data_IF_022417212814
#
_entry.id   IF_022417212814
#
_cell.length_a   1.000
_cell.length_b   1.000
_cell.length_c   1.000
_cell.angle_alpha   90.00
_cell.angle_beta   90.00
_cell.angle_gamma   90.00
#
_symmetry.space_group_name_H-M   'P 1'
#
loop_
_entity.id
_entity.type
_entity.pdbx_description
1 polymer ?
#
# COMPACT_ATOMS: atom_id res chain seq x y z
N UNK A 1 8.50 -13.66 8.33
CA UNK A 1 8.54 -13.11 10.21
C UNK A 1 7.88 -12.28 10.23
N UNK A 2 7.04 -12.22 11.30
CA UNK A 2 5.97 -11.73 11.84
C UNK A 2 6.88 -10.27 12.27
N UNK A 3 5.67 -9.40 12.40
CA UNK A 3 6.86 -7.96 12.91
C UNK A 3 7.39 -8.09 14.52
N UNK A 4 8.59 -7.47 14.72
CA UNK A 4 8.98 -7.83 15.97
C UNK A 4 8.36 -7.67 17.09
N UNK A 5 7.98 -8.36 18.14
CA UNK A 5 7.36 -8.36 19.44
C UNK A 5 8.17 -7.35 20.63
N UNK A 6 6.98 -6.19 21.35
CA UNK A 6 7.62 -5.44 21.67
C UNK A 6 8.37 -5.76 23.18
N UNK A 7 9.04 -5.52 23.85
CA UNK A 7 9.83 -6.12 24.90
C UNK A 7 8.81 -5.82 26.04
N UNK A 8 8.21 -7.20 27.04
CA UNK A 8 7.48 -6.44 28.08
C UNK A 8 8.18 -6.80 29.22
N UNK A 9 7.15 -5.34 29.68
CA UNK A 9 7.31 -4.50 31.52
C UNK A 9 6.63 -5.56 32.25
N UNK A 10 7.45 -5.98 32.90
CA UNK A 10 6.21 -7.03 34.48
C UNK A 10 5.86 -5.56 35.53
N UNK A 11 4.85 -6.31 35.67
CA UNK A 11 3.89 -5.61 36.59
C UNK A 11 4.65 -5.18 37.80
N UNK A 12 4.02 -3.74 38.13
CA UNK A 12 4.45 -3.03 39.61
C UNK A 12 3.03 -2.36 39.95
N UNK A 13 2.66 -2.56 40.94
CA UNK A 13 1.68 -1.83 41.65
C UNK A 13 1.38 -0.13 41.37
N UNK A 14 0.04 -0.18 42.26
CA UNK A 14 -0.68 1.21 41.94
C UNK A 14 0.20 2.25 43.26
N UNK A 15 0.25 3.54 42.59
CA UNK A 15 0.64 4.45 43.63
C UNK A 15 0.57 6.47 42.83
N UNK A 16 -0.05 6.83 43.57
CA UNK A 16 -0.40 7.93 43.01
C UNK A 16 0.77 9.09 42.30
N UNK A 17 -0.22 10.29 41.57
CA UNK A 17 0.46 10.78 40.67
C UNK A 17 1.48 12.05 41.39
N UNK A 18 2.54 12.54 40.46
CA UNK A 18 3.06 13.98 40.82
C UNK A 18 3.21 14.13 39.63
N UNK A 19 3.02 15.50 39.15
CA UNK A 19 3.05 16.21 38.20
C UNK A 19 3.95 16.44 36.48
N UNK A 20 3.84 16.48 35.50
CA UNK A 20 4.41 16.75 34.59
C UNK A 20 4.72 17.77 34.44
N UNK A 21 6.56 17.68 34.73
CA UNK A 21 7.42 18.71 34.24
C UNK A 21 7.20 18.62 32.84
N UNK A 22 7.32 19.50 32.28
CA UNK A 22 7.49 19.48 30.75
C UNK A 22 9.24 19.72 30.47
N UNK A 23 8.91 18.70 29.54
CA UNK A 23 10.46 18.36 29.06
C UNK A 23 11.03 19.62 27.87
N UNK A 24 12.57 19.69 28.03
CA UNK A 24 12.45 21.28 26.69
C UNK A 24 12.07 20.68 25.65
N UNK A 25 11.95 21.98 24.86
CA UNK A 25 11.09 21.97 23.52
C UNK A 25 11.80 21.61 22.45
N UNK A 26 11.52 20.25 21.32
CA UNK A 26 12.14 20.34 19.89
C UNK A 26 11.37 21.83 19.52
N UNK A 27 12.43 22.82 19.67
CA UNK A 27 12.45 23.92 18.75
C UNK A 27 13.79 23.99 18.02
N UNK A 28 12.72 23.04 17.03
CA UNK A 28 13.80 22.72 15.48
C UNK A 28 13.02 22.56 14.37
N UNK A 29 12.44 24.00 13.65
CA UNK A 29 11.63 23.66 12.54
C UNK A 29 11.39 23.21 11.64
N UNK A 30 9.71 23.80 11.36
CA UNK A 30 8.95 23.52 10.49
C UNK A 30 9.85 24.02 9.13
N UNK A 31 10.63 23.08 8.61
CA UNK A 31 10.91 23.43 7.16
C UNK A 31 10.59 22.14 6.28
N UNK A 32 9.66 22.40 5.48
CA UNK A 32 9.84 21.68 4.26
C UNK A 32 10.93 20.55 3.87
N UNK A 33 11.01 19.66 4.47
CA UNK A 33 11.95 18.73 4.56
C UNK A 33 10.98 17.02 3.94
N UNK A 34 11.71 17.20 2.29
CA UNK A 34 11.01 15.65 1.97
C UNK A 34 11.81 14.50 2.70
N UNK A 35 11.03 13.52 2.63
CA UNK A 35 11.58 11.89 2.99
C UNK A 35 12.82 11.70 2.69
N UNK A 36 13.94 11.50 3.48
CA UNK A 36 15.44 11.32 3.69
C UNK A 36 15.58 9.66 4.15
N UNK A 37 15.68 8.91 3.24
CA UNK A 37 16.34 7.85 3.41
C UNK A 37 17.37 6.95 3.71
N UNK A 38 17.96 6.26 4.53
CA UNK A 38 19.06 5.81 4.99
C UNK A 38 20.10 5.36 4.16
N UNK A 39 19.77 4.82 3.24
CA UNK A 39 20.50 4.04 2.16
C UNK A 39 21.25 5.11 0.97
N UNK A 40 21.92 4.21 0.03
CA UNK A 40 22.01 4.65 -1.41
C UNK A 40 20.84 4.87 -2.08
N UNK A 41 20.56 6.30 -3.07
CA UNK A 41 19.60 6.73 -3.93
C UNK A 41 19.69 5.09 -4.62
N UNK A 42 18.31 4.79 -5.54
CA UNK A 42 18.84 3.33 -6.22
C UNK A 42 18.76 3.92 -7.48
N UNK A 43 19.79 3.26 -8.12
CA UNK A 43 19.81 4.23 -9.41
C UNK A 43 18.42 4.16 -10.71
N UNK A 44 17.12 2.76 -10.54
CA UNK A 44 17.04 2.52 -11.73
C UNK A 44 15.70 3.23 -10.42
N UNK A 45 14.88 4.25 -10.83
CA UNK A 45 13.99 5.10 -10.04
C UNK A 45 12.54 4.83 -10.41
N UNK A 46 11.95 3.76 -11.53
CA UNK A 46 10.72 2.77 -12.14
C UNK A 46 11.54 1.89 -12.65
N UNK A 47 11.13 0.50 -12.32
CA UNK A 47 10.83 -0.73 -12.60
C UNK A 47 9.61 -1.31 -13.07
N UNK A 48 9.52 -1.91 -14.28
CA UNK A 48 8.70 -2.64 -14.48
C UNK A 48 8.94 -4.07 -15.30
N UNK A 49 8.01 -5.11 -15.08
CA UNK A 49 7.84 -5.95 -15.81
C UNK A 49 6.64 -6.21 -17.05
N UNK A 50 6.66 -6.71 -18.11
CA UNK A 50 5.27 -7.29 -18.75
C UNK A 50 4.94 -8.30 -18.12
N UNK A 51 3.66 -8.26 -18.24
CA UNK A 51 2.46 -9.44 -18.29
C UNK A 51 1.50 -9.34 -19.07
N UNK A 52 0.62 -10.81 -18.87
CA UNK A 52 -0.11 -11.07 -19.18
C UNK A 52 -0.99 -11.09 -17.99
N UNK A 53 -2.16 -10.37 -17.54
CA UNK A 53 -3.03 -10.40 -16.71
C UNK A 53 -4.63 -11.00 -16.70
N UNK A 54 -4.79 -11.71 -16.30
CA UNK A 54 -6.10 -12.28 -16.43
C UNK A 54 -7.12 -12.09 -14.84
N UNK A 55 -8.32 -12.22 -14.85
CA UNK A 55 -9.07 -12.08 -14.44
C UNK A 55 -9.03 -13.05 -13.32
N UNK A 56 -9.02 -12.46 -11.94
CA UNK A 56 -8.91 -13.63 -10.83
C UNK A 56 -10.20 -13.33 -9.95
N UNK A 57 -11.28 -14.51 -9.86
CA UNK A 57 -12.15 -14.48 -8.88
C UNK A 57 -12.42 -15.85 -8.03
N UNK A 58 -13.37 -15.26 -7.41
CA UNK A 58 -13.52 -16.30 -6.27
C UNK A 58 -13.53 -15.83 -4.80
N UNK A 59 -14.27 -16.83 -4.05
CA UNK A 59 -14.86 -16.65 -2.45
C UNK A 59 -13.47 -16.59 -1.46
N UNK A 60 -13.41 -16.06 -0.81
CA UNK A 60 -12.93 -16.29 0.73
C UNK A 60 -13.97 -16.86 1.78
N UNK A 61 -12.98 -17.19 2.02
CA UNK A 61 -14.40 -18.52 3.13
C UNK A 61 -13.93 -18.00 4.53
N UNK A 62 -15.19 -17.94 5.34
CA UNK A 62 -15.21 -17.80 6.86
C UNK A 62 -14.33 -18.53 7.32
N UNK A 63 -13.73 -17.79 8.59
CA UNK A 63 -12.70 -18.72 9.36
C UNK A 63 -11.46 -18.26 8.71
N UNK A 64 -10.35 -18.37 7.41
CA UNK A 64 -9.48 -18.44 6.51
C UNK A 64 -9.06 -16.87 6.69
N UNK A 65 -7.62 -16.70 7.24
CA UNK A 65 -6.92 -15.47 7.32
C UNK A 65 -7.24 -14.92 5.66
N UNK A 66 -7.40 -13.43 5.86
CA UNK A 66 -7.40 -12.65 4.32
C UNK A 66 -5.58 -13.29 3.44
N UNK A 67 -4.87 -13.59 4.14
CA UNK A 67 -3.46 -14.16 3.49
C UNK A 67 -3.79 -15.69 2.71
N UNK A 68 -4.56 -16.19 3.13
CA UNK A 68 -4.51 -17.93 3.41
C UNK A 68 -5.90 -17.59 1.79
N UNK A 69 -6.72 -16.80 2.01
CA UNK A 69 -7.85 -17.14 1.15
C UNK A 69 -7.17 -16.56 -0.46
N UNK A 70 -6.49 -15.42 -0.23
CA UNK A 70 -5.65 -14.70 -1.29
C UNK A 70 -4.94 -15.86 -2.03
N UNK A 71 -3.60 -16.29 -1.37
CA UNK A 71 -2.74 -16.93 -1.49
C UNK A 71 -3.34 -18.32 -2.46
N UNK A 72 -4.70 -18.92 -2.07
CA UNK A 72 -5.44 -20.23 -2.99
C UNK A 72 -5.92 -19.64 -3.73
N UNK A 73 -6.71 -18.49 -3.56
CA UNK A 73 -7.15 -18.03 -4.92
C UNK A 73 -6.59 -17.56 -6.06
N UNK A 74 -4.93 -16.89 -5.77
CA UNK A 74 -3.97 -17.02 -6.84
C UNK A 74 -3.54 -18.32 -7.65
N UNK A 75 -3.16 -19.29 -6.10
CA UNK A 75 -2.65 -20.74 -6.92
C UNK A 75 -3.76 -21.18 -7.62
N UNK A 76 -5.16 -21.41 -7.56
CA UNK A 76 -5.76 -22.15 -8.03
C UNK A 76 -6.11 -21.35 -9.19
N UNK A 77 -5.79 -20.20 -9.64
CA UNK A 77 -5.94 -19.73 -11.15
C UNK A 77 -4.52 -19.66 -11.35
N UNK A 78 -3.44 -20.78 -11.19
CA UNK A 78 -2.07 -20.56 -11.20
C UNK A 78 -1.13 -19.56 -11.12
N UNK A 79 -1.77 -18.16 -10.90
CA UNK A 79 -0.69 -17.04 -10.76
C UNK A 79 0.28 -16.60 -9.91
N UNK A 80 1.26 -16.52 -10.33
CA UNK A 80 2.62 -15.95 -9.35
C UNK A 80 2.25 -14.86 -8.62
N UNK A 81 1.56 -13.82 -9.16
CA UNK A 81 1.28 -12.20 -8.32
C UNK A 81 0.53 -11.96 -9.09
N UNK A 82 0.29 -10.67 -8.21
CA UNK A 82 -0.64 -9.52 -8.93
C UNK A 82 -1.76 -8.40 -8.16
N UNK A 83 -2.89 -8.47 -8.42
CA UNK A 83 -3.43 -7.15 -7.71
C UNK A 83 -5.06 -8.16 -7.24
N UNK A 84 -5.49 -7.57 -5.75
CA UNK A 84 -6.36 -8.51 -5.83
C UNK A 84 -7.48 -7.30 -5.05
N UNK A 85 -9.05 -7.05 -5.32
CA UNK A 85 -9.68 -6.23 -4.66
C UNK A 85 -10.45 -6.87 -3.85
N UNK A 86 -10.57 -6.53 -2.35
CA UNK A 86 -11.58 -6.82 -1.20
C UNK A 86 -12.09 -6.19 -0.84
N UNK A 87 -13.12 -5.45 -1.60
CA UNK A 87 -14.07 -4.48 -1.35
C UNK A 87 -15.31 -5.15 -0.74
N UNK A 88 -15.94 -5.24 0.25
CA UNK A 88 -17.19 -5.97 0.42
C UNK A 88 -16.82 -6.99 1.60
N UNK A 89 -15.30 -7.32 2.15
CA UNK A 89 -15.29 -8.47 2.76
C UNK A 89 -15.19 -7.91 4.52
N UNK A 90 -16.23 -9.05 5.30
CA UNK A 90 -15.92 -8.56 6.44
C UNK A 90 -15.14 -9.55 7.22
N UNK A 91 -14.31 -8.96 8.04
CA UNK A 91 -13.36 -9.55 8.79
C UNK A 91 -13.67 -9.22 10.34
N UNK A 92 -13.37 -10.78 11.42
CA UNK A 92 -13.44 -10.65 12.47
C UNK A 92 -12.15 -11.58 13.16
N UNK A 93 -11.22 -10.81 13.57
CA UNK A 93 -11.01 -9.54 13.53
C UNK A 93 -10.04 -8.97 12.08
N UNK A 94 -10.41 -7.64 12.55
CA UNK A 94 -9.89 -7.15 11.02
C UNK A 94 -8.44 -6.54 11.79
N UNK A 95 -7.01 -6.63 11.56
CA UNK A 95 -5.91 -6.05 12.19
C UNK A 95 -5.32 -5.42 10.85
N UNK A 96 -4.83 -4.19 11.81
CA UNK A 96 -3.74 -3.34 10.58
C UNK A 96 -3.33 -2.15 11.66
N UNK A 97 -2.35 -1.67 10.63
CA UNK A 97 -1.75 -0.22 11.59
C UNK A 97 -1.65 0.97 10.62
N UNK A 98 -1.43 2.01 11.63
CA UNK A 98 -1.05 3.58 10.31
C UNK A 98 0.29 3.48 9.80
N UNK A 99 0.56 4.57 9.52
CA UNK A 99 2.02 4.96 9.27
C UNK A 99 2.21 5.94 10.79
N UNK A 100 3.74 5.67 10.78
CA UNK A 100 4.06 6.18 11.73
C UNK A 100 5.47 6.97 11.47
N UNK A 101 6.11 8.11 12.13
CA UNK A 101 7.54 8.34 12.17
C UNK A 101 8.09 7.37 12.81
N UNK A 102 9.59 6.86 12.16
CA UNK A 102 10.32 6.18 12.73
C UNK A 102 10.94 6.67 13.86
N UNK A 103 11.56 5.77 15.08
CA UNK A 103 11.97 5.96 15.90
C UNK A 103 13.04 5.30 16.46
N UNK A 104 13.53 4.40 15.75
CA UNK A 104 14.91 3.14 15.64
C UNK A 104 15.66 4.09 14.91
N UNK A 105 16.03 4.83 14.69
CA UNK A 105 17.33 5.57 14.35
C UNK A 105 17.77 4.88 12.77
N UNK A 106 17.01 4.66 12.02
CA UNK A 106 17.54 3.45 10.86
C UNK A 106 16.31 4.19 9.53
N UNK A 107 15.14 3.93 9.68
CA UNK A 107 14.23 3.97 9.29
C UNK A 107 13.56 5.50 8.77
N UNK A 108 13.00 5.82 7.67
CA UNK A 108 12.68 7.40 7.47
C UNK A 108 10.99 7.38 7.85
N UNK A 109 10.10 6.27 7.93
CA UNK A 109 8.64 6.06 8.35
C UNK A 109 8.82 4.74 9.21
N UNK A 110 7.81 4.47 9.62
CA UNK A 110 7.52 3.06 10.46
C UNK A 110 5.93 2.99 10.59
N UNK A 111 5.36 1.73 11.06
CA UNK A 111 4.29 1.67 11.75
C UNK A 111 3.65 1.96 12.70
N UNK A 112 2.40 1.85 13.10
CA UNK A 112 2.31 2.14 14.60
C UNK A 112 1.79 1.23 15.31
N UNK A 113 1.31 1.01 16.50
CA UNK A 113 0.87 -0.23 17.30
C UNK A 113 -0.34 -0.77 16.33
N UNK A 114 -0.82 -2.31 16.80
CA UNK A 114 -1.85 -2.81 15.68
C UNK A 114 -2.51 -2.42 16.16
N UNK A 115 -3.81 -1.84 15.61
CA UNK A 115 -5.14 -1.76 15.46
C UNK A 115 -5.70 -3.22 15.20
N UNK A 116 -7.09 -3.48 16.14
CA UNK A 116 -7.83 -3.97 15.75
C UNK A 116 -9.26 -3.37 16.01
N UNK A 117 -10.22 -4.48 15.00
CA UNK A 117 -11.51 -3.74 15.07
C UNK A 117 -12.48 -5.37 14.82
N UNK A 118 -13.42 -5.67 15.37
CA UNK A 118 -14.68 -6.67 15.38
C UNK A 118 -15.39 -6.52 14.28
N UNK A 119 -16.23 -7.04 13.77
CA UNK A 119 -16.76 -7.07 12.70
C UNK A 119 -16.90 -6.01 12.29
N UNK A 120 -15.30 -6.08 11.39
CA UNK A 120 -15.17 -4.72 10.29
C UNK A 120 -15.78 -5.30 9.22
N UNK A 121 -15.89 -4.39 8.42
CA UNK A 121 -16.40 -4.99 6.66
C UNK A 121 -15.44 -3.27 6.03
N UNK A 122 -14.74 -4.32 4.73
CA UNK A 122 -13.68 -3.44 4.00
C UNK A 122 -15.11 -2.89 2.90
N UNK A 123 -14.53 -1.41 3.38
CA UNK A 123 -15.24 -0.56 2.05
C UNK A 123 -14.78 -0.56 0.61
N UNK A 124 -13.59 -0.41 0.72
CA UNK A 124 -12.60 -0.56 -0.07
C UNK A 124 -11.54 -1.10 -0.17
N UNK A 125 -10.89 -2.08 -0.62
CA UNK A 125 -9.40 -2.39 -0.32
C UNK A 125 -8.74 -3.22 -1.27
N UNK A 126 -7.44 -2.47 -1.58
CA UNK A 126 -6.11 -2.47 -2.97
C UNK A 126 -5.09 -3.69 -2.25
N UNK A 127 -4.65 -5.06 -2.49
CA UNK A 127 -3.65 -5.15 -2.65
C UNK A 127 -2.80 -5.81 -3.45
N UNK A 128 -1.40 -5.20 -3.85
CA UNK A 128 -0.56 -6.29 -4.38
C UNK A 128 0.05 -7.74 -3.86
N UNK A 129 -0.31 -8.77 -4.80
CA UNK A 129 0.23 -10.51 -4.42
C UNK A 129 1.09 -10.83 -4.88
N UNK A 130 1.69 -11.59 -4.22
CA UNK A 130 3.23 -11.94 -4.68
C UNK A 130 3.74 -13.03 -3.14
N UNK A 131 5.31 -13.01 -3.12
CA UNK A 131 5.63 -13.88 -2.35
C UNK A 131 7.08 -13.05 -1.96
N UNK A 132 7.03 -13.50 -0.28
CA UNK A 132 8.36 -12.86 0.66
C UNK A 132 8.74 -14.42 1.14
N UNK A 133 10.58 -14.54 1.11
CA UNK A 133 10.83 -15.62 1.72
C UNK A 133 10.30 -16.89 1.11
N UNK A 134 9.91 -17.16 -0.45
CA UNK A 134 9.36 -17.94 -0.99
C UNK A 134 7.58 -18.55 -0.59
N UNK A 135 7.53 -17.71 0.45
CA UNK A 135 5.70 -18.00 0.95
C UNK A 135 4.97 -16.72 -0.16
N UNK A 136 4.03 -17.30 0.22
CA UNK A 136 2.55 -16.54 -0.73
C UNK A 136 2.64 -15.27 0.27
N UNK A 137 2.28 -13.80 -0.05
CA UNK A 137 2.71 -12.62 0.82
C UNK A 137 1.32 -11.66 -0.06
N UNK A 138 1.01 -11.02 0.80
CA UNK A 138 0.22 -9.85 0.15
C UNK A 138 0.94 -8.74 1.12
N UNK A 139 0.76 -7.13 0.35
CA UNK A 139 0.65 -6.09 0.87
C UNK A 139 -0.23 -5.58 0.33
N UNK A 140 -1.44 -5.01 1.13
CA UNK A 140 -2.48 -3.63 0.92
C UNK A 140 -3.03 -3.15 1.93
N UNK A 141 -3.72 -1.74 0.97
CA UNK A 141 -4.34 -0.50 1.81
C UNK A 141 -5.73 -0.39 1.51
N UNK A 142 -6.30 0.24 2.75
CA UNK A 142 -8.57 -0.31 2.35
C UNK A 142 -8.33 1.05 4.02
N UNK A 143 -9.98 1.07 3.22
CA UNK A 143 -10.91 1.67 4.76
C UNK A 143 -11.70 0.72 4.40
N UNK A 144 -11.94 0.66 5.69
CA UNK A 144 -13.03 -0.12 6.71
C UNK A 144 -13.87 0.42 7.82
N UNK A 145 -14.79 -0.01 8.20
CA UNK A 145 -15.85 0.13 9.06
C UNK A 145 -16.64 -0.61 9.84
N UNK A 146 -16.29 -0.64 11.20
CA UNK A 146 -16.72 -1.97 12.64
C UNK A 146 -18.25 -0.56 12.66
N UNK A 147 -19.24 -1.52 12.20
CA UNK A 147 -20.85 -1.55 12.37
C UNK A 147 -20.85 0.58 12.30
N UNK A 148 -21.33 1.28 13.07
CA UNK A 148 -21.58 2.60 13.03
C UNK A 148 -20.14 4.02 13.70
N UNK A 149 -19.15 2.72 13.75
CA UNK A 149 -17.99 4.00 13.92
C UNK A 149 -17.03 4.92 13.29
N UNK A 150 -16.75 5.13 13.28
CA UNK A 150 -15.73 6.14 12.29
C UNK A 150 -15.26 5.50 11.06
N UNK A 151 -14.92 5.71 9.75
CA UNK A 151 -14.36 5.09 8.84
C UNK A 151 -12.87 5.11 9.41
N UNK A 152 -11.97 3.63 9.67
CA UNK A 152 -10.63 3.93 9.56
C UNK A 152 -9.76 3.69 8.02
N UNK A 153 -8.65 3.48 7.97
CA UNK A 153 -7.95 3.50 7.00
C UNK A 153 -6.14 3.10 7.56
N UNK A 154 -5.77 2.14 6.81
CA UNK A 154 -4.40 1.44 6.67
C UNK A 154 -3.75 0.68 6.15
N UNK A 155 -2.54 0.54 6.60
CA UNK A 155 -1.95 -0.64 6.07
C UNK A 155 -2.55 -2.03 6.76
N UNK A 156 -3.19 -3.31 6.09
CA UNK A 156 -4.07 -4.45 6.44
C UNK A 156 -2.59 -5.31 7.06
N UNK A 157 -3.26 -5.86 7.86
CA UNK A 157 -2.31 -7.71 7.98
C UNK A 157 -2.72 -8.41 8.06
N UNK A 158 -2.79 -9.32 6.95
CA UNK A 158 -3.58 -10.22 6.26
C UNK A 158 -3.68 -11.23 6.58
N UNK A 159 -2.52 -11.74 7.36
CA UNK A 159 -2.03 -13.32 8.32
C UNK A 159 -3.12 -13.13 9.69
N UNK A 160 -3.20 -11.58 9.84
CA UNK A 160 -3.80 -11.61 11.09
C UNK A 160 -5.53 -11.30 11.46
N UNK A 161 -6.08 -10.60 9.85
CA UNK A 161 -7.18 -10.75 9.50
C UNK A 161 -7.66 -11.98 9.10
N UNK A 162 -8.97 -12.03 9.96
CA UNK A 162 -9.73 -13.64 9.67
C UNK A 162 -11.10 -13.26 8.91
N UNK A 163 -11.55 -13.77 8.02
CA UNK A 163 -13.05 -13.64 6.63
C UNK A 163 -13.77 -13.87 7.94
N UNK A 164 -14.85 -13.12 8.21
CA UNK A 164 -16.43 -13.31 8.84
C UNK A 164 -17.19 -14.19 8.29
N UNK A 165 -17.62 -14.07 7.00
CA UNK A 165 -18.49 -14.66 6.03
C UNK A 165 -17.70 -14.92 4.86
N UNK A 166 -18.81 -15.96 4.16
CA UNK A 166 -17.82 -16.18 2.45
C UNK A 166 -17.99 -14.86 1.96
N UNK A 167 -17.35 -14.05 1.38
CA UNK A 167 -17.60 -13.27 0.74
C UNK A 167 -16.83 -13.49 -1.05
N UNK A 168 -17.62 -12.87 -2.28
CA UNK A 168 -16.84 -12.67 -3.52
C UNK A 168 -15.57 -11.73 -3.12
N UNK A 169 -14.71 -12.12 -3.94
CA UNK A 169 -13.33 -10.86 -3.98
C UNK A 169 -12.80 -11.17 -5.71
N UNK A 170 -12.48 -10.28 -6.23
CA UNK A 170 -11.66 -10.43 -7.70
C UNK A 170 -10.31 -9.90 -7.65
N UNK A 171 -9.85 -9.96 -8.63
CA UNK A 171 -8.18 -9.49 -9.03
C UNK A 171 -7.72 -9.63 -10.53
N UNK A 172 -6.76 -9.13 -10.80
CA UNK A 172 -5.89 -9.39 -12.02
C UNK A 172 -4.78 -10.09 -11.62
N UNK A 173 -4.16 -11.29 -11.95
CA UNK A 173 -3.28 -12.11 -11.84
C UNK A 173 -2.29 -12.35 -12.75
N UNK A 174 -1.07 -13.26 -13.01
CA UNK A 174 -0.16 -12.90 -13.97
C UNK A 174 -0.04 -14.16 -13.05
N UNK A 175 0.30 -15.43 -14.50
CA UNK A 175 1.14 -16.45 -14.42
C UNK A 175 2.89 -16.34 -14.40
N UNK A 176 3.61 -15.17 -15.64
CA UNK A 176 4.67 -15.65 -15.92
C UNK A 176 5.88 -14.37 -14.71
N UNK A 177 4.77 -13.36 -14.07
CA UNK A 177 5.25 -11.90 -13.36
C UNK A 177 4.52 -12.35 -12.01
N UNK A 178 5.14 -11.49 -11.17
CA UNK A 178 4.77 -11.47 -9.70
C UNK A 178 5.43 -10.25 -8.88
N UNK A 179 4.88 -9.68 -7.71
CA UNK A 179 5.87 -9.14 -6.92
C UNK A 179 6.47 -10.25 -5.91
N UNK A 180 7.77 -9.44 -5.60
CA UNK A 180 8.94 -10.30 -4.55
C UNK A 180 9.27 -9.44 -3.72
N UNK A 181 9.08 -9.89 -2.65
CA UNK A 181 9.56 -8.82 -1.30
C UNK A 181 10.87 -9.11 -1.39
N UNK A 182 11.63 -8.12 -1.56
CA UNK A 182 13.38 -7.98 -1.99
C UNK A 182 13.81 -7.29 -0.47
N UNK A 183 14.77 -7.25 0.08
CA UNK A 183 15.74 -6.16 0.86
C UNK A 183 15.99 -4.81 -0.32
N UNK A 184 15.46 -3.84 0.16
CA UNK A 184 15.84 -2.26 -0.44
C UNK A 184 16.68 -1.50 0.40
N UNK A 185 17.98 -1.39 -0.10
CA UNK A 185 19.26 -0.68 0.56
C UNK A 185 18.94 0.68 0.73
N UNK A 186 18.17 1.19 -0.05
CA UNK A 186 17.75 3.03 -0.05
C UNK A 186 16.82 2.77 1.10
N UNK A 187 16.03 1.95 1.36
CA UNK A 187 15.20 2.36 2.05
C UNK A 187 15.05 1.41 3.48
N UNK A 188 15.97 0.79 3.41
CA UNK A 188 16.47 -0.47 4.63
C UNK A 188 15.12 -1.31 4.91
N UNK A 189 13.96 -1.35 4.03
CA UNK A 189 12.64 -2.26 4.13
C UNK A 189 13.33 -3.61 3.21
N UNK A 190 12.28 -4.29 3.17
CA UNK A 190 12.06 -5.76 2.83
C UNK A 190 10.13 -5.07 1.73
N UNK A 191 10.87 -4.38 0.35
CA UNK A 191 9.94 -3.92 -0.16
C UNK A 191 9.55 -4.77 -1.62
N UNK A 192 8.06 -5.37 -1.69
CA UNK A 192 7.84 -5.67 -3.33
C UNK A 192 8.22 -5.21 -4.55
N UNK A 193 9.39 -6.02 -4.96
CA UNK A 193 9.81 -5.79 -6.60
C UNK A 193 9.17 -6.05 -7.38
N UNK A 194 8.59 -6.11 -8.96
CA UNK A 194 7.98 -6.88 -9.88
C UNK A 194 9.70 -7.51 -10.13
N UNK A 195 8.86 -9.15 -10.39
CA UNK A 195 10.04 -9.82 -10.83
C UNK A 195 9.39 -10.78 -12.18
N UNK A 196 9.79 -11.35 -12.77
CA UNK A 196 9.96 -12.07 -14.28
C UNK A 196 9.26 -11.22 -15.09
N UNK A 197 8.77 -12.35 -15.54
CA UNK A 197 7.99 -11.26 -17.07
C UNK A 197 8.05 -12.08 -18.22
N UNK A 198 6.79 -11.87 -19.02
CA UNK A 198 6.26 -12.60 -20.21
C UNK A 198 5.56 -11.98 -21.44
N UNK A 199 5.09 -12.63 -22.12
CA UNK A 199 4.57 -11.80 -23.28
C UNK A 199 3.21 -11.29 -22.90
N UNK A 200 2.86 -9.98 -23.35
CA UNK A 200 1.68 -9.35 -22.68
C UNK A 200 1.72 -7.75 -22.04
N UNK A 201 0.72 -6.85 -22.59
CA UNK A 201 0.61 -5.67 -22.60
C UNK A 201 0.32 -4.78 -21.52
N UNK A 202 0.36 -5.25 -20.29
CA UNK A 202 0.48 -4.55 -18.77
C UNK A 202 1.56 -5.02 -18.13
N UNK A 203 2.01 -4.32 -17.28
CA UNK A 203 3.02 -3.75 -16.37
C UNK A 203 2.60 -4.11 -14.78
N UNK A 204 3.17 -5.17 -14.08
CA UNK A 204 3.63 -4.97 -12.98
C UNK A 204 4.95 -3.99 -12.70
N UNK A 205 4.50 -2.95 -11.85
CA UNK A 205 5.79 -2.03 -11.49
C UNK A 205 5.97 -1.79 -10.12
N UNK A 206 7.07 -0.97 -9.96
CA UNK A 206 7.45 -0.14 -8.52
C UNK A 206 7.83 1.21 -8.73
N UNK A 207 7.40 2.01 -8.14
CA UNK A 207 8.30 3.49 -8.33
C UNK A 207 8.39 4.02 -7.22
N UNK A 208 10.12 4.04 -6.74
CA UNK A 208 10.81 3.84 -5.67
C UNK A 208 10.73 5.82 -5.41
N UNK A 209 11.13 6.14 -3.76
CA UNK A 209 11.32 6.99 -3.58
C UNK A 209 11.83 7.77 -3.73
N UNK A 210 10.77 9.62 -3.83
CA UNK A 210 11.11 10.50 -4.21
C UNK A 210 10.77 10.87 -5.43
N UNK A 211 10.83 10.24 -6.41
CA UNK A 211 9.67 10.60 -7.55
C UNK A 211 8.53 10.79 -7.19
N UNK A 212 8.10 11.61 -8.20
CA UNK A 212 6.91 11.98 -8.56
C UNK A 212 5.60 10.57 -8.24
N UNK A 213 4.50 10.98 -8.52
CA UNK A 213 3.70 9.76 -8.89
C UNK A 213 3.09 9.78 -10.09
N UNK A 214 2.93 11.16 -10.08
CA UNK A 214 2.01 11.10 -11.41
C UNK A 214 3.00 11.08 -12.79
N UNK A 215 4.26 11.84 -12.63
CA UNK A 215 5.10 11.70 -13.67
C UNK A 215 5.54 10.42 -14.09
N UNK A 216 5.66 9.90 -13.07
CA UNK A 216 6.86 8.61 -12.84
C UNK A 216 5.85 7.10 -13.96
N UNK A 217 4.16 7.47 -13.32
CA UNK A 217 3.15 6.69 -14.21
C UNK A 217 3.43 6.91 -15.76
N UNK A 218 2.93 8.42 -16.27
CA UNK A 218 3.50 8.48 -17.50
C UNK A 218 4.61 7.99 -18.37
N UNK A 219 5.77 8.43 -17.50
CA UNK A 219 7.00 7.91 -18.03
C UNK A 219 7.04 6.72 -18.59
N UNK A 220 6.89 5.91 -17.26
CA UNK A 220 6.58 4.61 -17.30
C UNK A 220 5.70 4.16 -18.62
N UNK A 221 4.64 4.38 -18.73
CA UNK A 221 3.46 3.97 -19.52
C UNK A 221 3.98 4.19 -20.96
N UNK A 222 4.58 5.71 -21.19
CA UNK A 222 5.35 6.06 -22.50
C UNK A 222 6.40 5.16 -22.91
N UNK A 223 7.37 4.49 -22.12
CA UNK A 223 8.74 4.11 -22.31
C UNK A 223 8.23 2.91 -22.82
N UNK A 224 6.86 1.90 -22.27
CA UNK A 224 6.36 0.69 -23.28
C UNK A 224 5.54 0.85 -23.76
N UNK A 225 5.10 2.17 -24.65
CA UNK A 225 4.26 2.63 -25.62
C UNK A 225 2.92 2.28 -25.31
N UNK A 226 2.20 2.45 -23.76
CA UNK A 226 1.18 2.27 -23.48
C UNK A 226 0.51 3.67 -23.28
N UNK A 227 -0.80 4.40 -24.04
CA UNK A 227 -1.22 5.97 -23.83
C UNK A 227 -2.58 5.13 -23.35
N UNK A 228 -3.09 4.74 -23.40
CA UNK A 228 -4.68 4.23 -22.49
C UNK A 228 -4.51 3.31 -21.39
N UNK A 229 -4.68 3.20 -20.30
CA UNK A 229 -4.39 1.99 -18.92
C UNK A 229 -5.34 2.28 -17.73
N UNK A 230 -5.87 1.43 -17.20
CA UNK A 230 -6.69 1.23 -16.08
C UNK A 230 -5.26 1.17 -14.77
N UNK A 231 -5.79 2.02 -13.41
CA UNK A 231 -4.09 2.15 -12.72
C UNK A 231 -4.39 1.33 -11.51
N UNK A 232 -3.91 0.33 -10.89
CA UNK A 232 -4.53 -0.05 -9.55
C UNK A 232 -2.80 -0.13 -9.35
N UNK A 233 -3.18 0.24 -7.72
CA UNK A 233 -2.06 0.06 -6.91
C UNK A 233 -2.28 1.13 -5.51
N UNK A 234 -1.24 0.83 -4.61
CA UNK A 234 -0.55 1.52 -3.20
C UNK A 234 0.43 1.62 -3.23
N UNK A 235 0.78 2.39 -2.21
CA UNK A 235 1.76 2.76 -1.54
C UNK A 235 1.61 4.24 -0.56
N UNK A 236 2.83 5.19 -0.58
CA UNK A 236 2.97 6.15 0.39
C UNK A 236 3.52 7.44 -0.45
N UNK A 237 3.29 8.45 -0.19
CA UNK A 237 3.49 9.68 -0.70
C UNK A 237 3.95 10.63 1.02
N UNK A 238 4.91 11.43 0.61
CA UNK A 238 5.35 12.59 1.08
C UNK A 238 4.60 13.58 0.63
N UNK A 239 4.10 13.98 2.14
CA UNK A 239 3.60 15.73 2.12
C UNK A 239 1.98 15.96 0.63
N UNK A 240 1.10 14.89 0.30
CA UNK A 240 -0.06 15.23 -0.55
C UNK A 240 -0.52 15.89 -0.90
N UNK A 241 -0.81 16.26 -2.16
CA UNK A 241 -0.93 17.64 -2.90
C UNK A 241 -2.17 17.47 -3.61
N UNK A 242 -3.43 17.78 -3.43
CA UNK A 242 -4.42 17.59 -4.71
C UNK A 242 -4.64 18.11 -5.69
N UNK A 243 -5.34 18.01 -6.62
CA UNK A 243 -5.46 18.59 -8.20
C UNK A 243 -6.70 19.80 -7.85
N UNK A 244 -7.52 19.87 -7.32
CA UNK A 244 -8.43 20.79 -6.44
C UNK A 244 -7.98 21.68 -5.75
N UNK A 245 -6.80 21.54 -4.97
CA UNK A 245 -6.43 22.05 -4.20
C UNK A 245 -6.76 21.46 -2.58
N UNK A 246 -6.23 21.46 -1.57
CA UNK A 246 -5.91 21.05 -0.18
C UNK A 246 -4.53 20.28 -0.21
N UNK A 247 -4.01 19.57 0.88
CA UNK A 247 -3.36 18.87 1.47
C UNK A 247 -3.31 18.12 1.93
N UNK A 248 -2.20 17.48 2.22
CA UNK A 248 -1.47 16.12 3.61
C UNK A 248 -0.48 16.22 3.87
N UNK A 249 -0.57 17.53 4.94
CA UNK A 249 1.54 17.93 5.16
C UNK A 249 1.53 16.87 6.66
N UNK A 250 1.96 15.95 5.84
CA UNK A 250 2.63 14.67 6.34
C UNK A 250 3.74 13.88 5.97
N UNK A 251 4.78 13.51 6.66
CA UNK A 251 6.02 12.79 6.11
C UNK A 251 5.68 11.49 5.65
N UNK A 252 4.84 10.74 6.71
CA UNK A 252 4.75 9.47 6.49
C UNK A 252 3.03 9.15 5.86
N UNK A 253 2.15 8.57 4.74
CA UNK A 253 1.03 8.19 4.50
C UNK A 253 0.74 6.99 3.85
N UNK A 254 -0.20 6.22 4.29
CA UNK A 254 -0.29 5.12 3.36
C UNK A 254 -1.47 5.24 2.18
N UNK A 255 -1.67 4.98 1.04
CA UNK A 255 -2.57 5.50 0.31
C UNK A 255 -2.84 4.21 -0.29
N UNK A 256 -4.28 4.36 -1.47
CA UNK A 256 -4.70 3.42 -2.33
C UNK A 256 -5.02 4.20 -3.83
N UNK A 257 -4.86 3.92 -4.50
CA UNK A 257 -5.75 4.52 -6.10
C UNK A 257 -7.00 3.76 -6.13
N UNK A 258 -7.63 5.21 -6.74
CA UNK A 258 -9.03 4.82 -6.87
C UNK A 258 -9.25 5.58 -7.91
N UNK A 259 -9.91 5.08 -9.29
CA UNK A 259 -10.36 5.70 -10.22
C UNK A 259 -9.29 5.99 -11.04
N UNK A 260 -8.55 5.55 -10.87
CA UNK A 260 -6.86 6.20 -11.36
C UNK A 260 -6.52 5.46 -13.03
N UNK A 261 -6.70 6.29 -14.07
CA UNK A 261 -6.40 6.01 -15.63
C UNK A 261 -5.75 7.26 -16.13
N UNK A 262 -4.65 6.11 -16.77
CA UNK A 262 -4.14 6.95 -18.19
C UNK A 262 -4.95 7.34 -19.52
N UNK A 263 -4.97 8.18 -19.59
CA UNK A 263 -5.82 9.03 -20.81
C UNK A 263 -4.46 9.67 -22.07
N UNK A 264 -4.64 9.05 -23.56
CA UNK A 264 -3.95 9.54 -24.40
C UNK A 264 -2.08 10.59 -23.73
N UNK A 265 -1.76 9.40 -23.07
CA UNK A 265 -0.65 9.17 -22.37
C UNK A 265 -0.63 10.27 -20.63
N UNK A 266 -1.62 10.84 -20.49
CA UNK A 266 -2.18 11.38 -18.97
C UNK A 266 -2.39 10.90 -18.35
N UNK A 267 -1.65 10.91 -17.17
CA UNK A 267 -2.46 10.34 -15.78
C UNK A 267 -3.38 11.05 -14.43
N UNK A 268 -4.83 10.59 -14.94
CA UNK A 268 -5.12 11.13 -13.52
C UNK A 268 -5.53 10.23 -12.19
N UNK A 269 -4.59 10.45 -11.11
CA UNK A 269 -4.61 9.61 -10.17
C UNK A 269 -5.57 9.73 -9.11
N UNK A 270 -6.31 9.37 -8.90
CA UNK A 270 -7.32 9.66 -7.65
C UNK A 270 -6.54 8.38 -6.60
N UNK A 271 -6.57 9.14 -5.54
CA UNK A 271 -6.66 7.96 -4.41
C UNK A 271 -7.31 8.55 -3.25
N UNK A 272 -7.40 7.79 -2.14
CA UNK A 272 -7.61 7.49 -1.14
C UNK A 272 -6.34 7.28 0.03
N UNK A 273 -6.29 8.31 0.99
CA UNK A 273 -4.70 8.42 1.93
C UNK A 273 -5.28 8.67 3.44
N UNK A 274 -4.53 8.33 4.21
CA UNK A 274 -4.28 8.17 5.89
C UNK A 274 -2.92 8.81 6.05
N UNK A 275 -3.17 9.41 7.11
CA UNK A 275 -1.85 10.14 8.18
C UNK A 275 -1.57 9.56 9.19
N UNK A 276 -0.99 9.94 9.91
CA UNK A 276 -0.26 9.11 11.19
C UNK A 276 -0.76 9.15 12.35
N UNK A 277 -1.98 10.35 12.27
CA UNK A 277 -2.79 10.36 13.15
C UNK A 277 -4.81 9.69 12.71
N UNK A 278 -4.60 8.71 11.58
CA UNK A 278 -5.53 8.18 10.98
C UNK A 278 -6.30 9.40 10.38
N UNK A 279 -6.15 10.64 10.02
CA UNK A 279 -7.25 11.41 9.55
C UNK A 279 -7.39 10.98 7.69
N UNK A 280 -8.59 10.45 7.44
CA UNK A 280 -8.39 10.29 6.03
C UNK A 280 -8.55 11.28 5.04
N UNK A 281 -8.19 11.35 3.71
CA UNK A 281 -8.25 11.93 2.40
C UNK A 281 -8.44 11.65 1.30
N UNK A 282 -9.60 12.37 0.37
CA UNK A 282 -9.44 11.59 -0.80
C UNK A 282 -9.54 13.13 -1.85
N UNK A 283 -8.43 12.32 -3.48
CA UNK A 283 -8.92 13.37 -3.95
C UNK A 283 -7.64 13.00 -5.23
N UNK A 284 -7.75 13.85 -6.62
CA UNK A 284 -7.32 13.34 -7.26
C UNK A 284 -5.56 14.20 -7.19
N UNK A 285 -4.60 13.60 -7.25
CA UNK A 285 -3.35 14.19 -6.95
C UNK A 285 -2.80 14.94 -7.95
N UNK A 286 -2.22 16.33 -7.54
CA UNK A 286 -1.42 17.51 -8.44
C UNK A 286 -0.40 17.01 -8.93
N UNK A 287 -0.03 16.69 -10.10
CA UNK A 287 0.92 16.54 -11.25
C UNK A 287 2.20 16.99 -10.72
N UNK A 288 3.26 16.43 -10.27
CA UNK A 288 4.60 16.77 -10.20
C UNK A 288 4.83 17.72 -8.40
N UNK A 289 4.08 17.26 -7.72
CA UNK A 289 3.85 17.89 -6.38
C UNK A 289 3.42 16.92 -5.50
N UNK A 290 3.48 15.48 -5.71
CA UNK A 290 3.49 14.38 -4.97
C UNK A 290 4.75 13.26 -5.14
N UNK A 291 5.83 13.37 -4.47
CA UNK A 291 7.22 12.29 -4.29
C UNK A 291 6.73 11.31 -3.75
N UNK A 292 6.82 9.90 -3.96
CA UNK A 292 6.59 8.83 -3.70
C UNK A 292 7.21 8.55 -2.37
N UNK A 293 6.40 8.26 -0.84
CA UNK A 293 7.48 8.02 0.12
C UNK A 293 8.33 6.99 0.71
N UNK A 294 7.74 5.55 0.39
CA UNK A 294 8.45 4.28 0.50
C UNK A 294 8.59 3.63 -0.68
N UNK A 295 7.32 3.39 -1.23
CA UNK A 295 7.26 2.52 -2.27
C UNK A 295 5.91 2.82 -3.49
N UNK A 296 5.56 2.79 -4.27
CA UNK A 296 4.37 2.89 -5.22
C UNK A 296 4.36 1.65 -5.81
N UNK A 297 3.09 1.03 -5.38
CA UNK A 297 3.44 -0.37 -6.44
C UNK A 297 2.36 -0.43 -7.29
N UNK A 298 2.44 -1.19 -8.42
CA UNK A 298 1.49 -0.44 -9.82
C UNK A 298 1.08 -1.98 -10.50
N UNK A 299 -0.42 -1.83 -11.14
CA UNK A 299 -0.52 -2.60 -12.23
C UNK A 299 -0.85 -1.31 -13.01
N UNK A 300 -0.50 -1.55 -14.40
CA UNK A 300 -0.62 -0.50 -15.30
C UNK A 300 -1.79 -1.69 -16.03
N UNK A 301 -2.90 -1.67 -16.65
CA UNK A 301 -3.48 -2.57 -17.38
C UNK A 301 -4.21 -2.11 -18.92
N UNK A 302 -3.66 -2.07 -19.50
CA UNK A 302 -4.19 -0.96 -20.88
C UNK A 302 -5.36 -1.17 -21.48
N UNK A 303 -6.19 0.13 -21.20
CA UNK A 303 -7.31 -0.52 -22.06
C UNK A 303 -7.09 -0.72 -23.67
N UNK A 304 -7.70 -1.80 -24.05
CA UNK A 304 -7.99 -2.31 -25.30
C UNK A 304 -8.94 -1.06 -25.85
N UNK A 305 -8.07 -0.37 -27.20
CA UNK A 305 -9.43 0.86 -28.02
C UNK A 305 -10.23 -1.12 -28.50
N UNK A 306 -10.97 -0.77 -27.68
CA UNK A 306 -12.60 -1.12 -28.24
C UNK A 306 -13.46 -0.41 -29.60
N UNK A 307 -12.87 -0.60 -30.67
CA UNK A 307 -13.92 -0.29 -31.53
C UNK A 307 -15.21 -0.27 -31.63
#
# INVERSE_FOLDING_TARGET
MSAPAPPGRGRAAAGAAPGVAARPGYLGREETGRMVHPGPRAAERAVAVRARVEPVSGVLRAGETVMAGVARLFAEAGCRGGMVFLDGLTCEPLRYVLPALSTDGVHAAWYSDTHSLEDARIIRATASVGTRDGAAFLHGHGLWQAGRAPVAMGHLLPFESVVAADAPVTGLGARDAGFVARPDDETAFTLFQPEGGGAGDSLLARIAPGEDVVTSIEALAAAHGIIDARLHGLGSIDHVRFAQGGRMDCLATELRLHGAVLRAGRAQVGIEVVDIAGRIKSGELKRGANPVGVTLELLIEPMEDRP
#
